data_IF_908488348106
#
_entry.id   IF_908488348106
#
_cell.length_a   1.000
_cell.length_b   1.000
_cell.length_c   1.000
_cell.angle_alpha   90.00
_cell.angle_beta   90.00
_cell.angle_gamma   90.00
#
_symmetry.space_group_name_H-M   'P 1'
#
loop_
_entity.id
_entity.type
_entity.pdbx_description
1 polymer ?
#
# COMPACT_ATOMS: atom_id res chain seq x y z
N UNK A 1 -15.05 56.70 -3.79
CA UNK A 1 -14.10 55.98 -2.02
C UNK A 1 -13.29 57.10 -1.83
N UNK A 2 -11.86 57.39 -2.29
CA UNK A 2 -10.87 58.50 -1.83
C UNK A 2 -11.48 59.76 -0.81
N UNK A 3 -12.20 60.16 -1.60
CA UNK A 3 -12.94 61.05 -1.31
C UNK A 3 -13.09 61.69 0.33
N UNK A 4 -13.60 60.46 0.32
CA UNK A 4 -15.36 60.33 2.14
C UNK A 4 -14.09 59.90 2.98
N UNK A 5 -12.67 59.27 2.93
CA UNK A 5 -11.63 58.89 3.64
C UNK A 5 -11.02 60.26 3.90
N UNK A 6 -10.96 61.10 3.14
CA UNK A 6 -10.23 62.59 3.13
C UNK A 6 -10.75 63.54 3.97
N UNK A 7 -12.21 63.79 3.54
CA UNK A 7 -13.10 64.68 4.41
C UNK A 7 -13.16 64.26 5.48
N UNK A 8 -13.21 62.57 6.23
CA UNK A 8 -13.40 62.48 7.64
C UNK A 8 -12.31 63.08 8.32
N UNK A 9 -10.82 62.48 8.29
CA UNK A 9 -9.42 63.16 8.32
C UNK A 9 -9.19 64.34 8.60
N UNK A 10 -10.14 64.80 7.81
CA UNK A 10 -9.88 66.68 7.92
C UNK A 10 -10.78 67.30 8.86
N UNK A 11 -11.77 66.39 9.02
CA UNK A 11 -12.51 67.41 9.99
C UNK A 11 -12.76 66.42 11.76
N UNK A 12 -11.86 65.52 11.72
CA UNK A 12 -11.71 64.49 13.24
C UNK A 12 -11.13 64.59 13.66
N UNK A 13 -9.57 65.42 12.78
CA UNK A 13 -8.48 65.40 13.92
C UNK A 13 -7.53 64.15 13.87
N UNK A 14 -7.96 62.80 13.58
CA UNK A 14 -7.15 61.69 13.24
C UNK A 14 -7.01 61.21 12.00
N UNK A 15 -5.39 60.97 11.76
CA UNK A 15 -5.18 60.36 10.88
C UNK A 15 -5.74 59.08 10.67
N UNK A 16 -6.60 58.35 9.53
CA UNK A 16 -6.86 57.08 9.02
C UNK A 16 -5.61 56.01 9.03
N UNK A 17 -5.95 54.90 9.72
CA UNK A 17 -4.55 53.77 9.41
C UNK A 17 -4.25 53.88 8.00
N UNK A 18 -3.21 53.42 7.99
CA UNK A 18 -2.38 52.54 6.47
C UNK A 18 -3.56 52.39 5.59
N UNK A 19 -3.66 52.23 4.14
CA UNK A 19 -4.70 52.15 3.22
C UNK A 19 -3.80 51.56 1.74
N UNK A 20 -4.47 50.24 1.38
CA UNK A 20 -3.77 49.79 0.43
C UNK A 20 -4.79 50.16 -0.72
N UNK A 21 -4.78 50.76 -1.92
CA UNK A 21 -5.42 51.16 -3.11
C UNK A 21 -4.55 50.79 -4.58
N UNK A 22 -5.11 50.20 -5.55
CA UNK A 22 -4.60 49.98 -7.16
C UNK A 22 -4.15 51.30 -7.19
N UNK A 23 -3.08 51.52 -7.54
CA UNK A 23 -2.35 53.48 -8.14
C UNK A 23 -2.03 52.94 -9.72
N UNK A 24 -2.34 53.60 -10.26
CA UNK A 24 -2.13 53.73 -11.66
C UNK A 24 -0.70 54.81 -12.08
N UNK A 25 0.30 54.12 -12.60
CA UNK A 25 1.55 54.59 -12.40
C UNK A 25 1.15 55.52 -14.30
N UNK A 26 2.53 56.67 -14.45
CA UNK A 26 2.12 57.63 -15.53
C UNK A 26 2.53 56.50 -16.80
N UNK A 27 2.62 55.40 -16.91
CA UNK A 27 3.42 54.75 -17.67
C UNK A 27 1.81 53.90 -18.25
N UNK A 28 0.64 53.81 -17.24
CA UNK A 28 -0.50 53.04 -17.46
C UNK A 28 -0.21 51.62 -16.68
N UNK A 29 0.91 51.00 -15.80
CA UNK A 29 0.71 50.18 -15.00
C UNK A 29 0.00 50.05 -13.47
N UNK A 30 -0.53 49.34 -13.66
CA UNK A 30 -1.76 49.28 -12.25
C UNK A 30 -0.75 48.70 -10.85
N UNK A 31 -0.16 49.24 -10.20
CA UNK A 31 0.55 48.88 -9.16
C UNK A 31 -0.34 48.92 -7.63
N UNK A 32 -0.09 48.14 -7.15
CA UNK A 32 -0.71 47.98 -5.42
C UNK A 32 0.31 48.68 -4.62
N UNK A 33 -0.51 49.96 -4.11
CA UNK A 33 -0.01 50.97 -3.38
C UNK A 33 -0.44 51.31 -2.06
N UNK A 34 0.81 50.65 -0.96
CA UNK A 34 0.04 51.16 0.58
C UNK A 34 0.50 53.01 0.66
N UNK A 35 -1.14 53.85 1.30
CA UNK A 35 -1.19 54.76 1.35
C UNK A 35 -1.16 55.07 3.28
N UNK A 36 0.01 56.15 3.51
CA UNK A 36 0.51 56.18 5.02
C UNK A 36 -0.01 57.93 4.94
N UNK A 37 -1.52 58.37 5.19
CA UNK A 37 -1.85 59.66 5.71
C UNK A 37 -1.31 60.10 6.69
N UNK A 38 -0.44 61.05 7.19
CA UNK A 38 0.07 61.93 8.16
C UNK A 38 -0.71 63.29 8.28
N UNK A 39 -1.47 63.46 8.95
CA UNK A 39 -2.33 65.09 9.66
C UNK A 39 -0.89 66.11 10.21
N UNK A 40 -0.65 66.95 9.39
CA UNK A 40 0.34 68.18 10.16
C UNK A 40 -0.36 69.40 10.56
N UNK A 41 -0.47 69.52 11.44
CA UNK A 41 -1.23 70.99 12.04
C UNK A 41 0.47 72.12 11.94
N UNK A 42 -0.01 73.13 11.03
CA UNK A 42 1.10 73.80 10.94
C UNK A 42 0.75 75.15 12.06
N UNK A 43 1.76 76.15 11.93
CA UNK A 43 1.81 77.43 13.10
C UNK A 43 0.86 78.16 12.71
N UNK A 44 0.22 78.61 11.92
CA UNK A 44 -0.35 79.35 11.43
C UNK A 44 -2.19 79.00 11.59
N UNK A 45 -2.35 77.39 12.12
CA UNK A 45 -3.67 77.24 11.88
C UNK A 45 -3.82 76.04 11.04
N UNK A 46 -3.38 76.37 10.01
CA UNK A 46 -3.91 75.25 8.51
C UNK A 46 -3.54 73.71 8.65
N UNK A 47 -4.20 72.94 8.77
CA UNK A 47 -4.22 71.56 8.59
C UNK A 47 -3.88 71.12 7.32
N UNK A 48 -2.16 70.69 7.12
CA UNK A 48 -1.98 69.72 5.74
C UNK A 48 -1.85 68.48 6.29
N UNK A 49 -1.89 67.85 4.90
CA UNK A 49 -2.07 66.36 4.72
C UNK A 49 -0.55 65.88 4.08
N UNK A 50 -0.07 65.12 4.45
CA UNK A 50 1.30 64.21 4.07
C UNK A 50 1.00 62.77 3.64
N UNK A 51 0.70 62.41 2.56
CA UNK A 51 0.52 60.72 2.13
C UNK A 51 1.72 60.65 1.91
N UNK A 52 2.72 59.26 2.33
CA UNK A 52 3.61 58.58 1.83
C UNK A 52 2.75 57.25 0.85
N UNK A 53 3.52 57.06 -0.22
CA UNK A 53 2.81 56.15 -1.14
C UNK A 53 3.94 55.14 -1.08
N UNK A 54 3.65 54.10 -0.49
CA UNK A 54 4.86 52.77 -0.68
C UNK A 54 4.45 52.06 -1.85
N UNK A 55 4.84 51.46 -2.89
CA UNK A 55 4.72 50.64 -3.93
C UNK A 55 4.77 49.14 -3.48
N UNK A 56 3.46 48.36 -3.05
CA UNK A 56 3.66 47.03 -2.64
C UNK A 56 3.54 45.58 -3.10
N UNK A 57 3.35 46.06 -4.35
CA UNK A 57 3.14 45.16 -5.61
C UNK A 57 3.90 44.02 -5.58
N UNK A 58 5.39 43.81 -5.41
CA UNK A 58 6.23 42.87 -5.14
C UNK A 58 6.24 42.56 -3.89
N UNK A 59 5.86 43.02 -2.53
CA UNK A 59 5.40 42.37 -1.68
C UNK A 59 3.79 41.49 -1.78
N UNK A 60 3.42 42.17 -2.36
CA UNK A 60 1.28 41.22 -2.70
C UNK A 60 1.63 40.09 -3.64
N UNK A 61 2.83 40.05 -4.36
CA UNK A 61 3.42 39.00 -5.39
C UNK A 61 3.89 37.99 -4.75
N UNK A 62 4.24 38.44 -3.81
CA UNK A 62 5.51 37.25 -2.84
C UNK A 62 4.21 36.46 -1.90
N UNK A 63 3.88 37.29 -0.90
CA UNK A 63 2.44 36.59 -0.17
C UNK A 63 1.80 36.01 -0.89
N UNK A 64 0.98 36.29 -2.05
CA UNK A 64 -0.19 35.43 -3.17
C UNK A 64 0.85 34.17 -3.74
N UNK A 65 2.06 33.97 -4.06
CA UNK A 65 3.20 32.90 -4.59
C UNK A 65 2.96 32.24 -3.22
N UNK A 66 3.83 32.68 -2.54
CA UNK A 66 3.61 32.25 -1.13
C UNK A 66 2.34 31.27 -0.96
N UNK A 67 1.40 32.06 -0.44
CA UNK A 67 -0.31 31.29 -0.04
C UNK A 67 -0.51 30.39 -1.59
N UNK A 68 -0.16 30.42 -2.34
CA UNK A 68 -0.66 29.81 -3.81
C UNK A 68 0.65 28.10 -3.51
N UNK A 69 1.36 28.21 -3.00
CA UNK A 69 2.73 26.84 -2.69
C UNK A 69 2.04 26.52 -2.00
N UNK A 70 1.89 27.26 -0.45
CA UNK A 70 1.21 26.65 0.82
C UNK A 70 -0.04 25.83 0.35
N UNK A 71 -1.07 26.27 -0.35
CA UNK A 71 -2.22 25.77 -0.66
C UNK A 71 -2.19 24.37 -1.60
N UNK A 72 -0.91 24.52 -2.61
CA UNK A 72 -0.34 23.43 -3.28
C UNK A 72 -0.05 22.30 -2.37
N UNK A 73 0.70 22.52 -2.05
CA UNK A 73 1.19 21.46 -0.80
C UNK A 73 0.38 20.77 -0.16
N UNK A 74 -0.33 21.73 0.54
CA UNK A 74 -1.54 21.22 1.97
C UNK A 74 -2.25 20.31 0.46
N UNK A 75 -2.45 20.38 -0.27
CA UNK A 75 -3.35 19.55 -1.34
C UNK A 75 -2.63 18.28 -1.75
N UNK A 76 -1.38 18.37 -2.40
CA UNK A 76 -0.59 17.24 -2.29
C UNK A 76 -0.68 16.37 -1.11
N UNK A 77 -0.48 16.87 0.02
CA UNK A 77 -0.79 16.21 1.36
C UNK A 77 -2.01 15.09 1.27
N UNK A 78 -3.14 15.84 1.11
CA UNK A 78 -4.35 15.43 1.23
C UNK A 78 -4.53 14.44 0.72
N UNK A 79 -4.12 14.47 -0.93
CA UNK A 79 -4.42 13.45 -1.95
C UNK A 79 -3.82 12.23 -1.64
N UNK A 80 -2.22 12.27 -1.09
CA UNK A 80 -1.03 11.05 -0.94
C UNK A 80 -1.50 10.20 0.28
N UNK A 81 -2.53 11.30 1.62
CA UNK A 81 -3.02 10.53 2.14
C UNK A 81 -1.68 9.75 2.98
N UNK A 82 -0.88 10.70 3.14
CA UNK A 82 0.52 10.00 3.74
C UNK A 82 0.57 11.11 5.17
N UNK A 83 0.72 10.88 6.23
CA UNK A 83 0.85 11.80 7.31
C UNK A 83 2.94 12.33 6.69
N UNK A 84 2.87 13.68 7.31
CA UNK A 84 4.06 13.94 7.33
C UNK A 84 4.84 14.58 8.58
N UNK A 85 6.26 13.72 8.69
CA UNK A 85 7.07 14.11 9.68
C UNK A 85 7.80 14.72 9.26
N UNK A 86 8.76 15.88 10.38
CA UNK A 86 10.11 16.76 9.99
C UNK A 86 10.35 16.97 11.58
N UNK A 87 11.77 16.28 11.43
CA UNK A 87 12.79 16.91 12.33
C UNK A 87 13.81 17.80 11.95
N UNK A 88 13.71 18.56 12.91
CA UNK A 88 15.38 19.73 12.40
C UNK A 88 16.36 18.90 13.88
N UNK A 89 17.03 18.76 13.30
CA UNK A 89 18.54 18.23 13.95
C UNK A 89 19.21 19.20 14.53
N UNK A 90 19.15 20.64 14.21
CA UNK A 90 20.01 21.97 14.86
C UNK A 90 18.88 22.51 16.21
N UNK A 91 18.09 22.55 16.22
CA UNK A 91 16.84 22.83 17.08
C UNK A 91 16.37 21.71 17.88
N UNK A 92 16.58 20.23 17.14
CA UNK A 92 15.86 19.42 18.04
C UNK A 92 14.53 19.83 18.10
N UNK A 93 13.54 20.32 17.06
CA UNK A 93 12.54 20.76 17.21
C UNK A 93 11.73 19.34 15.96
N UNK A 94 11.08 18.70 16.41
CA UNK A 94 9.64 17.73 15.79
C UNK A 94 8.66 18.06 15.84
N UNK A 95 8.19 18.42 14.17
CA UNK A 95 6.56 18.18 13.80
C UNK A 95 6.18 16.72 13.14
N UNK A 96 4.91 16.53 13.88
CA UNK A 96 4.15 15.65 13.13
C UNK A 96 2.46 16.62 12.57
N UNK A 97 2.48 16.20 11.44
CA UNK A 97 1.28 16.25 11.13
C UNK A 97 -0.06 15.96 12.21
N UNK A 98 -1.43 16.46 11.56
CA UNK A 98 -2.56 15.81 12.45
C UNK A 98 -2.49 14.12 12.28
N UNK A 99 -2.17 14.05 11.07
CA UNK A 99 -2.71 12.75 10.53
C UNK A 99 -1.34 11.50 10.91
N UNK A 100 -0.49 12.39 11.32
CA UNK A 100 0.25 11.33 12.30
C UNK A 100 -0.36 10.62 13.15
N UNK A 101 -1.55 11.37 14.13
CA UNK A 101 -1.93 11.22 15.38
C UNK A 101 -2.95 10.50 14.51
N UNK A 102 -3.88 10.27 13.59
CA UNK A 102 -5.03 10.04 13.32
C UNK A 102 -4.25 8.55 13.13
N UNK A 103 -3.01 7.84 12.45
CA UNK A 103 -2.61 6.97 12.33
C UNK A 103 -2.01 6.25 13.09
N UNK A 104 -1.96 6.85 14.50
CA UNK A 104 -1.81 6.13 16.01
C UNK A 104 -3.06 6.03 16.71
N UNK A 105 -3.77 6.97 16.42
CA UNK A 105 -4.82 7.04 17.53
C UNK A 105 -4.98 7.88 18.54
N UNK A 106 -4.08 8.70 18.45
CA UNK A 106 -3.86 9.83 19.72
C UNK A 106 -4.46 11.02 19.29
N UNK A 107 -4.85 12.01 20.55
CA UNK A 107 -5.03 13.37 20.13
C UNK A 107 -4.04 14.25 20.40
N UNK A 108 -4.06 15.48 19.12
CA UNK A 108 -2.51 16.18 19.11
C UNK A 108 -2.53 16.74 20.55
N UNK A 109 -1.22 16.95 21.32
CA UNK A 109 -1.35 17.18 22.13
C UNK A 109 -1.66 16.41 23.75
N UNK A 110 -2.05 15.15 23.12
CA UNK A 110 -2.21 14.09 24.09
C UNK A 110 -0.86 13.57 24.77
N UNK A 111 0.40 13.52 23.43
CA UNK A 111 1.61 12.84 24.31
C UNK A 111 3.20 14.22 24.03
N UNK A 112 3.92 14.25 24.68
CA UNK A 112 4.96 14.69 24.79
C UNK A 112 5.72 14.71 23.49
N UNK A 113 5.52 15.01 22.22
CA UNK A 113 6.65 15.10 21.18
C UNK A 113 7.59 15.07 21.49
N UNK A 114 9.04 14.40 21.66
CA UNK A 114 10.02 13.64 21.89
C UNK A 114 10.67 13.13 21.04
N UNK A 115 12.26 13.21 20.80
CA UNK A 115 12.59 12.43 20.06
C UNK A 115 12.55 11.05 20.39
N UNK A 116 12.21 10.53 21.38
CA UNK A 116 12.58 9.18 22.10
C UNK A 116 10.36 8.44 21.17
N UNK A 117 9.98 9.24 21.04
CA UNK A 117 8.66 8.71 21.10
C UNK A 117 8.45 7.96 20.17
N UNK A 118 9.15 8.02 18.60
CA UNK A 118 8.84 6.98 17.58
C UNK A 118 9.50 5.55 18.12
N UNK A 119 10.82 5.84 19.16
CA UNK A 119 11.27 4.52 19.54
C UNK A 119 10.23 3.85 20.45
N UNK A 120 9.47 4.28 21.15
CA UNK A 120 8.55 3.71 21.98
C UNK A 120 7.08 3.33 20.72
N UNK A 121 6.75 3.50 20.24
CA UNK A 121 5.84 3.37 19.25
C UNK A 121 6.05 2.19 18.57
N UNK A 122 7.52 2.54 17.82
CA UNK A 122 7.31 0.99 17.59
C UNK A 122 7.61 -0.35 17.77
N UNK A 123 6.98 -1.37 17.07
CA UNK A 123 6.91 -2.86 17.62
C UNK A 123 8.68 -2.98 18.02
N UNK A 124 8.95 -3.73 19.63
CA UNK A 124 10.34 -4.35 19.74
C UNK A 124 11.18 -4.55 18.75
N UNK A 125 10.35 -5.94 18.07
CA UNK A 125 11.05 -6.83 17.03
C UNK A 125 11.80 -5.95 15.65
N UNK A 126 10.88 -5.13 15.22
CA UNK A 126 11.12 -4.22 14.50
C UNK A 126 12.72 -2.91 14.65
N UNK A 127 12.61 -3.06 15.88
CA UNK A 127 13.66 -1.67 16.43
C UNK A 127 14.90 -1.93 16.22
N UNK A 128 15.51 -3.26 16.47
CA UNK A 128 16.65 -3.72 16.16
C UNK A 128 16.84 -3.83 14.60
N UNK A 129 15.57 -3.79 13.26
CA UNK A 129 15.67 -3.37 12.44
C UNK A 129 16.12 -2.30 11.59
N UNK A 130 15.22 -1.12 12.55
CA UNK A 130 15.52 0.04 11.89
C UNK A 130 16.23 0.60 12.46
N UNK A 131 17.05 0.81 13.83
CA UNK A 131 18.43 0.78 14.40
C UNK A 131 19.62 0.52 13.60
N UNK A 132 19.62 -1.02 12.45
CA UNK A 132 20.37 -0.96 11.32
C UNK A 132 20.43 -0.45 10.05
N UNK A 133 19.02 0.16 10.04
CA UNK A 133 18.81 0.90 8.40
C UNK A 133 19.04 2.49 9.05
N UNK A 134 19.51 2.55 10.35
CA UNK A 134 19.50 4.04 10.77
C UNK A 134 21.32 4.14 10.34
N UNK A 135 21.83 3.48 11.20
CA UNK A 135 23.42 3.01 10.54
C UNK A 135 23.64 2.89 9.35
N UNK A 136 22.64 2.11 8.29
CA UNK A 136 23.50 1.73 7.36
C UNK A 136 22.92 2.73 5.96
N UNK A 137 22.03 3.94 6.51
CA UNK A 137 22.20 5.35 5.78
C UNK A 137 22.84 6.60 6.28
N UNK A 138 24.18 6.27 6.93
CA UNK A 138 25.13 7.16 7.33
C UNK A 138 25.45 7.19 5.93
N UNK A 139 25.67 8.59 5.03
CA UNK A 139 26.09 8.20 3.70
C UNK A 139 24.99 8.27 2.28
N UNK A 140 23.66 7.94 3.29
CA UNK A 140 22.60 8.04 2.01
C UNK A 140 21.84 9.42 1.98
N UNK A 141 21.11 9.89 1.04
CA UNK A 141 20.35 10.75 1.29
C UNK A 141 18.62 10.58 1.18
N UNK A 142 18.52 9.08 1.26
CA UNK A 142 16.90 8.74 1.57
C UNK A 142 16.68 7.36 2.06
N UNK A 143 15.84 6.55 2.91
CA UNK A 143 15.97 5.90 3.13
C UNK A 143 13.97 5.64 3.26
N UNK A 144 13.50 4.01 3.09
CA UNK A 144 12.47 3.56 3.23
C UNK A 144 12.37 2.37 4.59
N UNK A 145 11.20 2.52 5.40
CA UNK A 145 11.54 1.60 6.06
C UNK A 145 9.68 1.38 6.41
N UNK A 146 9.80 -0.13 6.33
CA UNK A 146 8.36 -0.98 6.75
C UNK A 146 8.26 -1.24 8.93
N UNK A 147 7.71 -0.45 9.17
CA UNK A 147 7.27 -0.90 10.59
C UNK A 147 5.75 -1.08 11.15
N UNK A 148 5.73 -1.98 12.41
CA UNK A 148 4.81 -1.84 13.09
C UNK A 148 4.31 -0.76 14.19
N UNK A 149 3.79 0.24 14.17
CA UNK A 149 3.58 1.30 15.11
C UNK A 149 2.70 0.83 16.25
N UNK A 150 2.49 0.72 17.45
CA UNK A 150 1.67 0.62 18.25
C UNK A 150 0.50 2.11 18.33
N UNK A 151 -0.46 1.40 18.35
CA UNK A 151 -1.99 2.33 18.56
C UNK A 151 -2.44 2.40 19.70
N UNK A 152 -2.76 3.69 19.99
CA UNK A 152 -3.32 4.03 21.75
C UNK A 152 -4.22 2.97 22.08
N UNK A 153 -5.26 2.25 21.48
CA UNK A 153 -5.90 0.97 21.39
C UNK A 153 -4.95 -0.54 21.93
N UNK A 154 -3.80 -0.56 21.75
CA UNK A 154 -2.77 -1.19 22.21
C UNK A 154 -2.55 -2.45 20.90
N UNK A 155 -2.93 -2.04 19.90
CA UNK A 155 -2.67 -3.17 18.64
C UNK A 155 -1.84 -2.36 17.72
N UNK A 156 -1.13 -3.26 16.50
CA UNK A 156 -0.28 -2.32 15.84
C UNK A 156 -0.73 -2.32 14.66
N UNK A 157 -0.28 -0.70 14.11
CA UNK A 157 -0.69 -0.14 12.71
C UNK A 157 0.80 -1.11 11.89
N UNK A 158 0.40 -1.33 10.86
CA UNK A 158 1.61 -1.65 9.68
C UNK A 158 1.74 -0.40 8.57
N UNK A 159 3.02 0.57 8.82
CA UNK A 159 3.14 1.88 8.24
C UNK A 159 4.53 1.58 7.70
N UNK A 160 4.40 2.36 6.56
CA UNK A 160 5.58 3.15 5.70
C UNK A 160 5.90 3.75 6.21
N UNK A 161 7.54 4.16 6.23
CA UNK A 161 7.99 5.40 6.61
C UNK A 161 9.27 5.51 5.67
N UNK A 162 8.76 6.90 5.44
CA UNK A 162 10.05 7.78 4.42
C UNK A 162 10.93 8.63 4.77
N UNK A 163 11.57 8.41 4.52
CA UNK A 163 12.72 9.80 4.84
C UNK A 163 13.58 10.36 4.11
N UNK A 164 13.97 11.33 4.21
CA UNK A 164 14.72 12.40 3.55
C UNK A 164 15.81 13.06 4.27
N UNK A 165 17.11 12.89 4.12
CA UNK A 165 18.07 13.44 5.01
C UNK A 165 19.01 14.71 4.47
N UNK A 166 18.66 16.02 4.73
CA UNK A 166 19.45 17.00 4.76
C UNK A 166 20.45 17.01 5.20
N UNK A 167 21.63 17.80 4.68
CA UNK A 167 23.14 17.29 5.18
C UNK A 167 23.52 18.92 5.02
N UNK A 168 24.19 19.42 5.58
CA UNK A 168 24.99 20.51 5.24
C UNK A 168 26.15 20.26 4.96
N UNK A 169 27.52 21.75 4.42
CA UNK A 169 28.29 21.72 3.54
C UNK A 169 29.61 20.69 4.05
N UNK A 170 29.48 20.06 4.96
CA UNK A 170 30.57 19.69 5.81
C UNK A 170 29.67 17.42 6.19
N UNK A 171 28.53 17.74 4.97
CA UNK A 171 28.18 16.51 4.90
C UNK A 171 26.83 15.90 6.37
N UNK A 172 27.35 16.67 7.53
CA UNK A 172 26.40 16.37 8.52
C UNK A 172 25.07 16.49 8.54
N UNK A 173 24.16 15.34 9.05
CA UNK A 173 22.96 15.72 8.91
C UNK A 173 22.06 16.82 9.56
N UNK A 174 21.55 17.68 9.01
CA UNK A 174 20.72 19.01 9.86
C UNK A 174 19.48 18.85 9.74
N UNK A 175 18.70 18.29 8.98
CA UNK A 175 17.57 18.22 9.22
C UNK A 175 16.79 16.45 8.41
N UNK A 176 15.87 16.05 9.33
CA UNK A 176 15.27 14.56 8.65
C UNK A 176 13.68 14.89 8.33
N UNK A 177 13.08 14.84 6.80
CA UNK A 177 11.47 15.15 6.51
C UNK A 177 11.24 13.71 5.92
N UNK A 178 10.28 13.80 6.27
CA UNK A 178 9.39 12.54 5.39
C UNK A 178 7.79 12.14 5.52
N UNK A 179 7.49 10.63 4.84
CA UNK A 179 6.08 10.68 5.76
C UNK A 179 6.35 9.43 5.82
N UNK A 180 4.62 9.41 6.37
CA UNK A 180 4.54 7.83 6.82
C UNK A 180 3.13 7.36 6.35
N UNK A 181 2.79 6.11 5.70
CA UNK A 181 1.91 5.85 4.75
C UNK A 181 1.27 4.66 6.01
N UNK A 182 -0.05 4.42 5.92
CA UNK A 182 -0.83 3.57 6.57
C UNK A 182 -0.99 2.50 5.62
N UNK A 183 -0.57 1.40 6.42
CA UNK A 183 -0.22 -0.03 5.16
C UNK A 183 -1.34 -0.95 5.27
N UNK A 184 -2.91 -0.41 6.54
CA UNK A 184 -3.58 -1.62 6.81
C UNK A 184 -4.19 -1.94 5.31
N UNK A 185 -5.09 -1.31 4.99
CA UNK A 185 -6.12 -1.36 3.79
C UNK A 185 -5.00 -2.22 2.83
N UNK A 186 -4.01 -1.91 2.34
CA UNK A 186 -3.10 -2.86 1.51
C UNK A 186 -2.68 -4.25 1.81
N UNK A 187 -2.32 -4.02 3.16
CA UNK A 187 -1.98 -5.47 3.73
C UNK A 187 -2.82 -6.41 3.61
N UNK A 188 -4.54 -5.74 4.02
CA UNK A 188 -5.71 -6.38 4.12
C UNK A 188 -6.14 -6.98 2.50
N UNK A 189 -6.05 -6.22 1.51
CA UNK A 189 -5.96 -6.61 0.26
C UNK A 189 -5.05 -7.80 -0.85
N UNK A 190 -3.85 -7.42 0.29
CA UNK A 190 -3.17 -8.47 -0.61
C UNK A 190 -3.08 -9.74 0.39
N UNK A 191 -3.39 -9.83 1.82
CA UNK A 191 -3.92 -11.51 2.01
C UNK A 191 -5.08 -11.65 1.42
N UNK A 192 -5.95 -11.27 1.24
CA UNK A 192 -7.44 -11.54 0.51
C UNK A 192 -7.05 -12.29 -0.58
N UNK A 193 -6.29 -11.22 -1.48
CA UNK A 193 -5.51 -11.94 -2.76
C UNK A 193 -4.83 -13.44 -2.60
N UNK A 194 -4.13 -13.54 -2.15
CA UNK A 194 -3.24 -14.45 -1.54
C UNK A 194 -4.28 -15.92 -1.08
N UNK A 195 -5.24 -15.62 -0.10
CA UNK A 195 -6.08 -16.47 0.23
C UNK A 195 -6.75 -17.11 -1.04
N UNK A 196 -7.41 -16.26 -2.08
CA UNK A 196 -8.12 -16.62 -2.80
C UNK A 196 -7.42 -17.17 -3.73
N UNK A 197 -5.98 -16.81 -4.43
CA UNK A 197 -5.17 -17.52 -5.06
C UNK A 197 -5.05 -18.94 -4.79
N UNK A 198 -4.99 -19.45 -3.32
CA UNK A 198 -4.79 -20.33 -2.51
C UNK A 198 -5.65 -21.69 -2.91
N UNK A 199 -7.14 -21.01 -2.70
CA UNK A 199 -8.73 -21.32 -3.19
C UNK A 199 -8.74 -21.62 -4.34
N UNK A 200 -8.53 -21.18 -5.49
CA UNK A 200 -8.28 -21.26 -6.82
C UNK A 200 -7.17 -22.17 -7.24
N UNK A 201 -6.09 -22.47 -6.98
CA UNK A 201 -4.92 -23.74 -7.11
C UNK A 201 -5.44 -24.73 -6.17
N UNK A 202 -5.75 -24.99 -4.99
CA UNK A 202 -7.05 -25.99 -4.65
C UNK A 202 -8.23 -26.60 -5.67
N UNK A 203 -9.09 -25.56 -5.90
CA UNK A 203 -10.21 -25.68 -7.23
C UNK A 203 -9.60 -26.72 -8.02
N UNK A 204 -8.65 -26.19 -8.90
CA UNK A 204 -8.52 -26.15 -10.55
C UNK A 204 -7.89 -28.15 -9.88
N UNK A 205 -6.96 -27.62 -8.52
CA UNK A 205 -5.89 -29.45 -8.44
C UNK A 205 -7.63 -30.64 -8.85
N UNK A 206 -8.54 -29.97 -7.64
CA UNK A 206 -9.49 -30.61 -7.88
C UNK A 206 -10.74 -30.98 -8.49
N UNK A 207 -10.70 -29.61 -9.74
CA UNK A 207 -11.20 -30.06 -11.10
C UNK A 207 -10.18 -31.26 -12.16
N UNK A 208 -9.29 -30.68 -11.74
CA UNK A 208 -8.44 -32.12 -12.60
C UNK A 208 -8.41 -33.19 -12.11
N UNK A 209 -8.44 -33.51 -11.15
CA UNK A 209 -8.90 -34.80 -10.45
C UNK A 209 -9.63 -35.65 -10.41
N UNK A 210 -11.42 -34.73 -10.27
CA UNK A 210 -12.29 -34.83 -11.10
C UNK A 210 -12.52 -35.37 -12.94
N UNK A 211 -12.32 -34.28 -13.39
CA UNK A 211 -11.97 -34.97 -14.85
C UNK A 211 -11.29 -35.84 -15.04
N UNK A 212 -9.86 -36.07 -14.65
CA UNK A 212 -9.47 -37.55 -14.55
C UNK A 212 -9.87 -39.03 -14.47
N UNK A 213 -10.75 -38.59 -13.05
CA UNK A 213 -11.55 -39.77 -12.91
C UNK A 213 -12.96 -39.99 -13.55
N UNK A 214 -13.28 -38.96 -14.04
CA UNK A 214 -14.47 -39.19 -14.90
C UNK A 214 -13.76 -39.87 -16.23
N UNK A 215 -12.49 -39.33 -16.62
CA UNK A 215 -12.04 -40.27 -17.77
C UNK A 215 -11.95 -41.78 -17.49
N UNK A 216 -11.44 -42.10 -16.34
CA UNK A 216 -10.81 -43.44 -16.16
C UNK A 216 -12.51 -43.92 -15.96
N UNK A 217 -13.26 -43.17 -15.35
CA UNK A 217 -14.36 -44.27 -15.38
C UNK A 217 -15.09 -44.48 -16.35
N UNK A 218 -15.31 -43.38 -17.80
CA UNK A 218 -15.70 -43.72 -18.93
C UNK A 218 -14.68 -45.22 -19.05
N UNK A 219 -13.50 -45.02 -19.63
CA UNK A 219 -12.75 -45.74 -20.02
C UNK A 219 -12.84 -47.33 -19.57
N UNK A 220 -13.05 -47.43 -18.10
CA UNK A 220 -13.57 -48.95 -17.22
C UNK A 220 -15.03 -49.35 -17.96
N UNK A 221 -15.94 -48.01 -17.98
CA UNK A 221 -17.24 -48.67 -18.91
C UNK A 221 -16.89 -49.42 -19.85
N UNK A 222 -16.28 -48.67 -21.27
CA UNK A 222 -16.81 -48.95 -21.80
C UNK A 222 -15.95 -50.33 -22.35
N UNK A 223 -14.33 -50.33 -21.26
CA UNK A 223 -14.13 -51.81 -22.01
C UNK A 223 -14.14 -52.81 -21.40
N UNK A 224 -15.45 -52.89 -20.26
CA UNK A 224 -16.51 -53.81 -19.29
C UNK A 224 -17.30 -54.80 -20.21
N UNK A 225 -17.24 -54.66 -21.81
CA UNK A 225 -18.67 -55.60 -22.15
C UNK A 225 -18.44 -56.70 -21.70
N UNK A 226 -19.26 -57.28 -21.33
CA UNK A 226 -20.06 -58.28 -20.01
C UNK A 226 -19.42 -59.21 -20.87
N UNK A 227 -18.62 -60.22 -20.14
CA UNK A 227 -18.96 -61.91 -20.42
C UNK A 227 -17.40 -62.72 -20.40
N UNK A 228 -16.42 -62.53 -20.98
CA UNK A 228 -14.97 -63.33 -20.60
C UNK A 228 -14.61 -63.34 -19.77
N UNK A 229 -14.35 -62.51 -18.94
CA UNK A 229 -13.23 -62.52 -17.85
C UNK A 229 -11.81 -62.11 -18.58
N UNK A 230 -11.05 -61.81 -17.43
CA UNK A 230 -9.65 -62.07 -18.15
C UNK A 230 -8.61 -63.31 -17.61
N UNK A 231 -7.72 -63.86 -17.95
CA UNK A 231 -7.14 -65.49 -17.62
C UNK A 231 -6.54 -64.71 -16.31
N UNK A 232 -6.28 -65.83 -15.26
CA UNK A 232 -5.09 -65.44 -14.63
C UNK A 232 -4.07 -65.37 -15.23
N UNK A 233 -3.50 -66.11 -15.75
CA UNK A 233 -1.38 -65.67 -15.96
C UNK A 233 -2.05 -64.10 -17.10
N UNK A 234 -3.28 -63.54 -17.28
CA UNK A 234 -2.80 -62.13 -18.02
C UNK A 234 -3.04 -61.47 -17.12
N UNK A 235 -3.51 -61.45 -15.96
CA UNK A 235 -3.54 -60.08 -14.66
C UNK A 235 -2.95 -59.52 -14.78
N UNK A 236 -1.68 -59.75 -14.32
CA UNK A 236 -0.21 -58.89 -14.47
C UNK A 236 -0.02 -58.45 -15.96
N UNK A 237 -0.16 -58.46 -17.09
CA UNK A 237 -0.03 -58.01 -18.38
C UNK A 237 -0.82 -57.12 -18.71
N UNK A 238 -1.90 -57.31 -17.95
CA UNK A 238 -3.23 -55.92 -18.97
C UNK A 238 -3.01 -54.73 -18.41
N UNK A 239 -1.89 -54.24 -17.57
CA UNK A 239 -1.58 -52.79 -17.63
C UNK A 239 -0.42 -52.21 -18.13
N UNK A 240 0.14 -52.96 -19.07
CA UNK A 240 1.17 -53.31 -19.93
C UNK A 240 0.99 -52.27 -20.85
N UNK A 241 1.44 -51.16 -21.53
CA UNK A 241 1.55 -50.69 -22.50
C UNK A 241 1.13 -51.38 -23.93
N UNK A 242 -0.07 -51.26 -24.43
CA UNK A 242 -0.41 -51.88 -25.79
C UNK A 242 -1.11 -53.27 -25.63
N UNK A 243 -0.87 -54.09 -24.67
CA UNK A 243 -1.48 -55.05 -24.37
C UNK A 243 -3.11 -55.42 -24.57
N UNK A 244 -3.18 -56.27 -25.17
CA UNK A 244 -4.65 -56.75 -25.54
C UNK A 244 -4.95 -57.68 -26.78
N UNK A 245 -6.38 -58.58 -25.48
CA UNK A 245 -6.62 -59.75 -26.14
C UNK A 245 -7.02 -60.05 -26.81
N UNK A 246 -8.22 -58.72 -27.76
CA UNK A 246 -8.97 -57.76 -28.53
C UNK A 246 -8.52 -57.87 -30.01
N UNK A 247 -8.51 -57.77 -31.15
CA UNK A 247 -8.79 -57.85 -32.27
C UNK A 247 -8.70 -56.63 -32.70
N UNK A 248 -9.30 -55.44 -32.14
CA UNK A 248 -9.81 -54.49 -32.53
C UNK A 248 -9.16 -53.01 -31.30
N UNK A 249 -8.96 -53.53 -30.33
CA UNK A 249 -8.41 -52.92 -28.97
C UNK A 249 -6.84 -52.26 -29.43
N UNK A 250 -6.59 -51.09 -28.93
CA UNK A 250 -5.08 -50.31 -29.03
C UNK A 250 -4.42 -50.89 -27.87
N UNK A 251 -5.01 -51.68 -26.57
CA UNK A 251 -4.10 -51.93 -25.42
C UNK A 251 -3.84 -50.90 -24.83
N UNK A 252 -4.22 -49.26 -24.69
CA UNK A 252 -3.68 -48.27 -23.97
C UNK A 252 -4.44 -47.80 -23.24
N UNK A 253 -6.11 -48.33 -22.86
CA UNK A 253 -6.73 -47.84 -21.79
C UNK A 253 -5.99 -48.02 -20.12
N UNK A 254 -6.03 -49.25 -20.21
CA UNK A 254 -5.08 -49.68 -18.51
C UNK A 254 -4.42 -49.20 -18.28
N UNK A 255 -3.36 -49.29 -19.05
CA UNK A 255 -1.91 -49.02 -18.82
C UNK A 255 -1.91 -46.94 -18.69
N UNK A 256 -2.93 -46.63 -19.06
CA UNK A 256 -3.20 -44.50 -18.91
C UNK A 256 -3.40 -44.99 -17.22
N UNK A 257 -4.88 -45.83 -17.13
CA UNK A 257 -5.50 -45.52 -15.61
C UNK A 257 -4.56 -45.99 -14.84
N UNK A 258 -3.46 -47.38 -14.86
CA UNK A 258 -2.70 -47.16 -14.27
C UNK A 258 -1.65 -45.93 -13.84
N UNK A 259 -0.73 -45.70 -14.58
CA UNK A 259 -0.37 -44.42 -14.78
C UNK A 259 -0.93 -43.33 -14.20
N UNK A 260 -2.57 -43.06 -14.33
CA UNK A 260 -3.06 -41.67 -13.50
C UNK A 260 -3.45 -42.15 -11.92
N UNK A 261 -3.57 -43.39 -12.15
CA UNK A 261 -3.55 -43.80 -10.27
C UNK A 261 -2.37 -44.03 -9.51
N UNK A 262 -1.26 -44.57 -9.80
CA UNK A 262 0.03 -44.21 -9.05
C UNK A 262 0.36 -42.60 -9.23
N UNK A 263 0.34 -42.02 -9.96
CA UNK A 263 0.51 -40.45 -10.01
C UNK A 263 -0.39 -40.20 -8.99
N UNK A 264 -1.23 -40.18 -8.77
CA UNK A 264 -2.43 -40.00 -7.26
C UNK A 264 -1.63 -40.50 -6.38
N UNK A 265 -0.71 -41.29 -5.80
CA UNK A 265 -0.27 -42.31 -4.69
C UNK A 265 -1.73 -43.70 -4.68
N UNK A 266 -2.87 -43.54 -5.46
CA UNK A 266 -3.87 -44.67 -5.29
C UNK A 266 -3.10 -45.87 -6.32
N UNK A 267 -4.00 -46.89 -5.82
CA UNK A 267 -4.00 -48.44 -5.91
C UNK A 267 -4.85 -48.81 -6.87
N UNK A 268 -4.42 -49.80 -7.98
CA UNK A 268 -5.81 -50.49 -8.65
C UNK A 268 -5.73 -51.85 -8.15
N UNK A 269 -6.45 -52.77 -7.94
CA UNK A 269 -7.01 -54.12 -7.71
C UNK A 269 -7.77 -54.57 -8.94
N UNK A 270 -7.53 -55.76 -9.47
CA UNK A 270 -8.42 -56.53 -10.43
C UNK A 270 -8.55 -58.05 -9.66
N UNK A 271 -9.87 -57.91 -9.43
CA UNK A 271 -10.45 -59.55 -9.60
C UNK A 271 -11.54 -59.80 -10.65
N UNK A 272 -10.87 -60.78 -11.73
CA UNK A 272 -11.59 -61.73 -12.27
C UNK A 272 -11.47 -63.21 -12.69
N UNK A 273 -12.56 -63.61 -13.44
CA UNK A 273 -12.75 -64.78 -13.58
C UNK A 273 -13.19 -65.44 -14.97
N UNK A 274 -12.60 -66.14 -15.83
CA UNK A 274 -12.98 -66.53 -17.08
C UNK A 274 -14.44 -66.87 -17.07
N UNK A 275 -15.32 -66.16 -17.71
CA UNK A 275 -17.01 -65.78 -17.93
C UNK A 275 -17.92 -65.96 -17.18
N UNK A 276 -16.77 -64.88 -15.93
CA UNK A 276 -17.85 -64.60 -14.81
C UNK A 276 -17.65 -63.05 -14.89
N UNK A 277 -16.79 -62.43 -15.68
CA UNK A 277 -16.10 -60.95 -16.14
C UNK A 277 -15.10 -60.76 -15.00
N UNK A 278 -15.16 -58.93 -14.98
CA UNK A 278 -13.40 -58.78 -14.48
C UNK A 278 -14.36 -57.50 -13.28
N UNK A 279 -13.81 -57.24 -12.15
CA UNK A 279 -14.30 -56.11 -11.03
C UNK A 279 -12.84 -55.31 -10.99
N UNK A 280 -12.77 -54.56 -11.39
CA UNK A 280 -11.77 -53.18 -11.15
C UNK A 280 -11.66 -52.58 -9.68
N UNK A 281 -11.16 -52.46 -8.89
CA UNK A 281 -11.50 -51.27 -7.44
C UNK A 281 -10.10 -50.48 -7.67
N UNK A 282 -10.62 -49.23 -7.63
CA UNK A 282 -9.37 -48.31 -7.45
C UNK A 282 -9.63 -47.47 -5.86
N UNK A 283 -8.59 -47.17 -5.66
CA UNK A 283 -8.19 -46.68 -4.08
C UNK A 283 -7.37 -45.74 -4.13
N UNK A 284 -7.80 -43.99 -4.07
CA UNK A 284 -7.03 -42.98 -3.06
C UNK A 284 -6.97 -42.95 -1.79
N UNK A 285 -5.48 -41.85 -1.76
CA UNK A 285 -5.24 -42.04 -0.31
C UNK A 285 -6.49 -40.63 0.13
N UNK A 286 -6.98 -40.94 1.67
CA UNK A 286 -7.98 -39.49 1.70
C UNK A 286 -6.81 -38.80 2.67
N UNK A 287 -7.34 -37.60 2.37
CA UNK A 287 -5.74 -36.35 2.61
C UNK A 287 -5.11 -36.51 3.54
N UNK A 288 -3.74 -36.86 3.35
CA UNK A 288 -2.82 -36.86 4.77
C UNK A 288 -2.34 -38.49 4.86
N UNK A 289 -2.79 -39.81 4.81
CA UNK A 289 -2.27 -40.91 5.26
C UNK A 289 -2.32 -41.44 3.81
N UNK A 290 -1.05 -42.67 3.96
CA UNK A 290 -0.48 -42.85 2.49
C UNK A 290 -1.80 -44.16 2.83
N UNK A 291 -1.76 -44.68 1.07
CA UNK A 291 -1.94 -45.75 0.79
C UNK A 291 -1.30 -47.33 1.79
N UNK A 292 -2.35 -48.24 2.13
CA UNK A 292 -1.34 -49.66 2.67
C UNK A 292 -0.66 -50.01 1.39
N UNK A 293 0.99 -50.48 1.41
CA UNK A 293 1.77 -51.02 0.60
C UNK A 293 0.84 -52.33 0.68
N UNK A 294 0.97 -52.66 -0.69
CA UNK A 294 0.41 -54.14 -1.00
C UNK A 294 1.46 -55.20 -0.70
N UNK A 295 1.03 -55.80 0.09
CA UNK A 295 2.01 -57.45 0.84
C UNK A 295 1.51 -58.34 -0.53
N UNK A 296 2.61 -58.86 -1.09
CA UNK A 296 2.58 -59.65 -2.37
C UNK A 296 1.97 -60.97 -1.42
#
# INVERSE_FOLDING_TARGET
MTWKIFSEAVSGGKAPGSIEIPTLRKNGEVVQTEVKPTVILQKDGTVTTQGLLIDITERKRAEKALRKSEERLDLALKATQDAVWDWDLSTNELYYSSRCWDIVGYEENEVEVNPDLWRRLIHPEDLERADLIIEAIVGETSFELETRLLHKDGHYVPVLTRGFILRDDNGKAVRLSGTIADLTERKKMEEERRQWERQQQQLQKSESLNRMAGAVAHIFNNKLSTGSGIEVKEVEEIFDPFFTTKFTGRGLGLSVVLGVVRAHRGVVTVESAPDRGSVFRVFFPLSGQQAPLQSN
#
